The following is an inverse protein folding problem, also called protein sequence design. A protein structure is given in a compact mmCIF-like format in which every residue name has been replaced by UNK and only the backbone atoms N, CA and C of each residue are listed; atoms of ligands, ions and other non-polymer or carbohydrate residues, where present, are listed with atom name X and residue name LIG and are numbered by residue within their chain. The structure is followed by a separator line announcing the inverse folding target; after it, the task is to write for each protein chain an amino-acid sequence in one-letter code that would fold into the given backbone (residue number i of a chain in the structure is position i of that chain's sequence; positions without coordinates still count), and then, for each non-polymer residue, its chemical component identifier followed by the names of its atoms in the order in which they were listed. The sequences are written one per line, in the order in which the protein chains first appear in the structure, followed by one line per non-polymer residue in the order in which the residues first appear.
data_IF_077456501310
#
_entry.id   IF_077456501310
#
_cell.length_a   1.000
_cell.length_b   1.000
_cell.length_c   1.000
_cell.angle_alpha   90.00
_cell.angle_beta   90.00
_cell.angle_gamma   90.00
#
_symmetry.space_group_name_H-M   'P 1'
#
loop_
_entity.id
_entity.type
_entity.pdbx_description
1 polymer ?
#
# COMPACT_ATOMS: atom_id res chain seq x y z
N UNK A 1 3.26 25.86 29.33
CA UNK A 1 3.29 25.41 27.90
C UNK A 1 4.86 25.31 27.72
N UNK A 2 5.60 24.48 26.89
CA UNK A 2 6.63 24.29 26.65
C UNK A 2 6.99 23.44 25.10
N UNK A 3 7.72 24.48 23.88
CA UNK A 3 7.39 23.51 22.46
C UNK A 3 8.99 23.16 22.66
N UNK A 4 9.02 22.01 21.91
CA UNK A 4 10.89 21.51 21.52
C UNK A 4 10.50 20.89 20.43
N UNK A 5 11.82 20.96 19.46
CA UNK A 5 12.08 20.47 18.29
C UNK A 5 12.98 19.55 18.51
N UNK A 6 12.76 18.14 18.06
CA UNK A 6 13.79 17.35 18.50
C UNK A 6 14.20 16.61 16.99
N UNK A 7 15.80 16.45 16.40
CA UNK A 7 16.01 15.31 15.55
C UNK A 7 16.28 14.27 15.73
N UNK A 8 15.61 13.17 15.53
CA UNK A 8 15.28 11.93 16.22
C UNK A 8 15.24 11.70 17.45
N UNK A 9 13.38 11.86 17.48
CA UNK A 9 13.46 11.72 18.68
C UNK A 9 13.41 10.43 19.73
N UNK A 10 13.05 10.56 21.00
CA UNK A 10 13.16 9.22 21.68
C UNK A 10 12.08 8.13 21.32
N UNK A 11 11.50 7.25 21.31
CA UNK A 11 10.92 6.21 21.07
C UNK A 11 10.01 6.75 21.95
N UNK A 12 9.79 6.75 23.14
CA UNK A 12 8.96 6.99 24.25
C UNK A 12 8.26 8.32 23.43
N UNK A 13 8.53 8.92 23.12
CA UNK A 13 7.74 10.64 22.55
C UNK A 13 7.21 9.82 21.12
N UNK A 14 7.78 9.46 20.33
CA UNK A 14 7.04 8.99 19.12
C UNK A 14 5.89 8.18 19.25
N UNK A 15 6.11 7.12 20.41
CA UNK A 15 4.72 6.36 21.21
C UNK A 15 3.84 7.06 21.39
N UNK A 16 4.32 8.10 22.36
CA UNK A 16 3.40 8.95 22.80
C UNK A 16 2.43 9.81 21.99
N UNK A 17 2.63 10.34 20.96
CA UNK A 17 2.00 11.36 20.04
C UNK A 17 1.44 9.77 18.98
N UNK A 18 1.57 8.25 18.54
CA UNK A 18 1.03 7.32 18.22
C UNK A 18 -0.23 7.26 19.27
N UNK A 19 0.09 6.75 19.99
CA UNK A 19 -0.95 6.71 21.20
C UNK A 19 -2.16 7.11 20.69
N UNK A 20 -1.60 8.51 21.53
CA UNK A 20 -2.85 9.81 21.30
C UNK A 20 -3.55 9.70 20.14
N UNK A 21 -2.91 9.65 19.13
CA UNK A 21 -4.00 9.61 18.12
C UNK A 21 -4.61 8.59 17.76
N UNK A 22 -4.44 7.17 17.67
CA UNK A 22 -4.97 6.14 18.02
C UNK A 22 -6.36 5.81 18.60
N UNK A 23 -5.70 6.60 20.05
CA UNK A 23 -7.15 6.76 21.53
C UNK A 23 -7.77 8.02 20.48
N UNK A 24 -8.02 8.95 19.78
CA UNK A 24 -8.99 9.71 19.04
C UNK A 24 -9.51 8.74 18.14
N UNK A 25 -8.73 8.23 17.14
CA UNK A 25 -9.35 7.79 16.01
C UNK A 25 -10.43 6.74 16.30
N UNK A 26 -10.10 5.80 17.30
CA UNK A 26 -11.28 5.06 17.83
C UNK A 26 -12.46 5.35 18.09
N UNK A 27 -12.42 6.51 18.77
CA UNK A 27 -13.92 7.01 18.71
C UNK A 27 -15.03 7.35 17.56
N UNK A 28 -13.89 7.15 15.99
CA UNK A 28 -14.77 7.76 15.05
C UNK A 28 -14.29 6.82 13.88
N UNK A 29 -13.57 5.79 14.06
CA UNK A 29 -13.30 4.76 13.38
C UNK A 29 -14.09 3.34 13.57
N UNK A 30 -14.71 2.53 12.23
CA UNK A 30 -15.14 1.40 12.47
C UNK A 30 -14.32 0.43 13.61
N UNK A 31 -14.84 -0.43 14.22
CA UNK A 31 -14.13 -1.26 15.03
C UNK A 31 -13.89 -2.54 13.82
N UNK A 32 -12.46 -3.03 14.70
CA UNK A 32 -11.64 -4.09 13.83
C UNK A 32 -10.35 -3.97 14.02
N UNK A 33 -9.72 -4.95 13.23
CA UNK A 33 -7.98 -5.37 13.11
C UNK A 33 -7.81 -5.29 11.96
N UNK A 34 -6.59 -4.10 11.94
CA UNK A 34 -5.44 -3.86 10.45
C UNK A 34 -5.04 -5.81 10.57
N UNK A 35 -4.99 -6.23 9.15
CA UNK A 35 -4.73 -7.70 9.22
C UNK A 35 -3.35 -7.06 7.80
N UNK A 36 -2.37 -7.83 7.89
CA UNK A 36 -1.40 -8.34 7.06
C UNK A 36 -1.53 -9.07 5.88
N UNK A 37 -1.60 -8.67 4.98
CA UNK A 37 -1.95 -9.11 3.85
C UNK A 37 -0.60 -9.33 2.74
N UNK A 38 -0.64 -10.93 1.85
CA UNK A 38 0.65 -10.76 0.67
C UNK A 38 -0.09 -11.70 -0.11
N UNK A 39 0.80 -11.66 -1.03
CA UNK A 39 0.62 -12.69 -2.21
C UNK A 39 2.30 -12.90 -2.84
N UNK A 40 2.78 -13.79 -3.09
CA UNK A 40 3.89 -14.21 -3.05
C UNK A 40 3.92 -15.35 -4.61
N UNK A 41 5.33 -14.89 -5.30
CA UNK A 41 5.54 -15.90 -6.61
C UNK A 41 6.93 -16.04 -6.02
N UNK A 42 6.90 -17.59 -6.11
CA UNK A 42 8.07 -18.51 -5.91
C UNK A 42 8.56 -19.26 -7.06
N UNK A 43 9.82 -19.59 -7.35
CA UNK A 43 9.96 -20.71 -8.24
C UNK A 43 10.28 -22.06 -8.12
N UNK A 44 10.88 -23.09 -8.50
CA UNK A 44 10.38 -24.38 -8.00
C UNK A 44 11.38 -24.62 -7.15
N UNK A 45 12.61 -23.90 -6.79
CA UNK A 45 13.44 -24.09 -5.67
C UNK A 45 13.14 -23.03 -4.65
N UNK A 46 11.97 -22.12 -4.53
CA UNK A 46 11.63 -21.63 -3.75
C UNK A 46 12.06 -20.17 -3.68
N UNK A 47 12.97 -19.69 -4.64
CA UNK A 47 13.28 -18.17 -4.62
C UNK A 47 12.15 -17.44 -5.08
N UNK A 48 12.28 -16.57 -4.35
CA UNK A 48 10.98 -15.34 -4.56
C UNK A 48 11.35 -14.69 -6.21
N UNK A 49 10.39 -15.16 -6.61
CA UNK A 49 10.09 -13.73 -7.80
C UNK A 49 9.78 -12.75 -8.07
N UNK A 50 8.82 -12.66 -7.33
CA UNK A 50 8.22 -11.26 -7.00
C UNK A 50 7.13 -11.45 -5.72
N UNK A 51 6.33 -10.40 -5.23
CA UNK A 51 5.54 -10.18 -4.50
C UNK A 51 4.49 -9.07 -4.44
N UNK A 52 3.59 -9.39 -3.61
CA UNK A 52 2.78 -7.75 -3.08
C UNK A 52 2.72 -7.83 -1.58
N UNK A 53 3.05 -6.90 -0.73
CA UNK A 53 2.47 -6.51 1.22
C UNK A 53 1.64 -6.05 0.67
N UNK A 54 0.66 -5.93 1.80
CA UNK A 54 -0.39 -4.79 2.25
C UNK A 54 -0.89 -4.93 3.50
N UNK A 55 -2.04 -3.75 3.80
CA UNK A 55 -2.65 -4.11 4.51
C UNK A 55 -4.14 -4.04 4.11
N UNK A 56 -4.97 -5.05 5.13
CA UNK A 56 -6.10 -5.14 4.93
C UNK A 56 -7.37 -4.39 6.29
N UNK A 57 -7.88 -3.62 6.49
CA UNK A 57 -8.96 -3.16 7.19
C UNK A 57 -10.25 -2.63 7.00
N UNK A 58 -11.31 -3.65 7.19
CA UNK A 58 -12.41 -3.38 7.16
C UNK A 58 -12.63 -3.52 5.69
N UNK A 59 -13.46 -3.15 4.57
CA UNK A 59 -13.63 -2.48 3.28
C UNK A 59 -12.69 -2.04 2.47
N UNK A 60 -11.56 -2.18 2.86
CA UNK A 60 -10.35 -1.39 2.01
C UNK A 60 -8.85 -2.28 2.22
N UNK A 61 -8.07 -2.25 1.69
CA UNK A 61 -6.94 -2.99 1.50
C UNK A 61 -5.74 -1.74 0.65
N UNK A 62 -4.63 -1.81 1.26
CA UNK A 62 -3.91 -0.58 1.07
C UNK A 62 -2.24 -1.46 0.70
N UNK A 63 -2.51 -1.50 -0.58
CA UNK A 63 -1.00 -2.37 -1.21
C UNK A 63 0.17 -1.08 -0.75
N UNK A 64 1.12 -1.77 -0.05
CA UNK A 64 2.47 -1.09 0.67
C UNK A 64 3.58 -0.92 -0.67
N UNK A 65 3.45 -2.59 -1.10
CA UNK A 65 5.00 -2.81 -1.76
C UNK A 65 4.39 -3.56 -3.17
N UNK A 66 4.80 -3.48 -3.80
CA UNK A 66 4.72 -4.35 -5.14
C UNK A 66 5.68 -4.54 -5.92
N UNK A 67 6.52 -5.86 -5.86
CA UNK A 67 7.61 -5.79 -6.99
C UNK A 67 7.94 -7.11 -7.53
N UNK A 68 8.60 -7.36 -8.60
CA UNK A 68 8.82 -8.21 -8.97
C UNK A 68 9.67 -8.50 -10.20
N UNK A 69 11.10 -9.52 -9.96
CA UNK A 69 12.26 -9.11 -10.05
C UNK A 69 12.74 -9.10 -11.44
N UNK A 70 13.73 -8.79 -11.98
CA UNK A 70 13.84 -8.12 -13.38
C UNK A 70 13.74 -9.55 -14.25
N UNK A 71 14.15 -10.51 -14.06
CA UNK A 71 14.25 -11.64 -15.23
C UNK A 71 12.31 -12.08 -15.29
N UNK A 72 11.49 -11.56 -14.26
CA UNK A 72 10.28 -11.90 -14.35
C UNK A 72 9.31 -10.66 -14.48
N UNK A 73 9.75 -9.58 -15.17
CA UNK A 73 9.20 -8.50 -15.12
C UNK A 73 8.82 -8.58 -17.21
N UNK A 74 7.83 -8.26 -17.56
CA UNK A 74 7.00 -8.44 -18.82
C UNK A 74 5.77 -9.86 -18.96
N UNK A 75 6.30 -10.65 -18.06
CA UNK A 75 5.60 -12.14 -18.30
C UNK A 75 4.22 -11.81 -17.42
N UNK A 76 3.73 -10.84 -17.04
CA UNK A 76 2.77 -10.57 -16.12
C UNK A 76 2.56 -10.98 -15.55
N UNK A 77 3.40 -11.47 -14.41
CA UNK A 77 3.20 -11.74 -12.84
C UNK A 77 2.61 -10.55 -12.14
N UNK A 78 2.90 -9.30 -12.21
CA UNK A 78 2.57 -8.04 -11.19
C UNK A 78 0.92 -8.21 -11.81
N UNK A 79 0.63 -7.95 -12.66
CA UNK A 79 -0.72 -8.65 -13.18
C UNK A 79 -1.38 -9.77 -11.95
N UNK A 80 -0.86 -10.86 -12.08
CA UNK A 80 -1.59 -11.88 -11.53
C UNK A 80 -1.41 -12.18 -10.26
N UNK A 81 -0.54 -10.99 -9.38
CA UNK A 81 -0.14 -10.88 -7.78
C UNK A 81 -1.43 -9.65 -7.72
N UNK A 82 -1.52 -8.98 -8.55
CA UNK A 82 -2.49 -7.76 -8.36
C UNK A 82 -4.08 -8.43 -8.68
N UNK A 83 -4.45 -9.33 -9.27
CA UNK A 83 -5.20 -9.81 -9.66
C UNK A 83 -5.95 -11.46 -8.43
N UNK A 84 -4.73 -11.65 -7.97
CA UNK A 84 -5.17 -12.52 -6.77
C UNK A 84 -5.02 -12.24 -5.79
N UNK A 85 -5.01 -10.63 -5.35
CA UNK A 85 -4.77 -9.80 -3.84
C UNK A 85 -6.51 -9.44 -4.27
N UNK A 86 -7.33 -8.85 -5.23
CA UNK A 86 -8.10 -8.41 -5.79
C UNK A 86 -9.09 -9.57 -5.44
N UNK A 87 -8.89 -11.24 -5.89
CA UNK A 87 -9.79 -12.39 -5.76
C UNK A 87 -9.65 -12.68 -3.94
N UNK A 88 -9.10 -12.60 -3.34
CA UNK A 88 -8.52 -13.18 -2.24
C UNK A 88 -9.16 -12.44 -1.23
N UNK A 89 -8.82 -11.03 -0.95
CA UNK A 89 -9.70 -10.09 -0.41
C UNK A 89 -11.17 -9.67 -0.39
N UNK A 90 -11.69 -9.94 -1.53
CA UNK A 90 -13.05 -9.73 -1.75
C UNK A 90 -13.90 -10.74 -1.01
N UNK A 91 -13.60 -11.67 -0.71
CA UNK A 91 -14.44 -12.60 0.19
C UNK A 91 -14.51 -11.60 1.86
N UNK A 92 -13.41 -11.17 2.07
CA UNK A 92 -13.26 -10.70 3.91
C UNK A 92 -14.13 -8.91 3.42
N UNK A 93 -15.50 -8.65 2.18
CA UNK A 93 -15.61 -7.78 2.46
C UNK A 93 -15.11 -6.37 2.18
N UNK A 94 -13.63 -6.48 1.15
CA UNK A 94 -12.90 -5.35 0.95
C UNK A 94 -13.78 -5.43 -0.50
N UNK A 95 -14.01 -3.64 -0.72
CA UNK A 95 -14.50 -2.95 -1.90
C UNK A 95 -13.44 -2.15 -2.64
N UNK A 96 -12.17 -1.37 -2.01
CA UNK A 96 -11.42 -0.94 -2.67
C UNK A 96 -9.96 -1.43 -2.13
N UNK A 97 -9.28 -0.83 -3.43
CA UNK A 97 -7.85 -1.10 -3.27
C UNK A 97 -6.90 0.44 -3.04
N UNK A 98 -6.34 0.57 -2.24
CA UNK A 98 -5.78 1.64 -2.43
C UNK A 98 -4.14 1.79 -2.50
N UNK A 99 -3.32 2.47 -3.08
CA UNK A 99 -2.03 2.53 -2.93
C UNK A 99 -1.37 3.66 -3.80
N UNK A 100 -0.12 4.06 -3.47
CA UNK A 100 0.87 4.87 -4.21
C UNK A 100 2.29 4.79 -4.85
N UNK A 101 2.41 5.37 -5.74
CA UNK A 101 3.68 5.15 -7.10
C UNK A 101 4.51 6.10 -7.50
N UNK A 102 6.03 5.53 -7.24
CA UNK A 102 6.18 7.42 -7.67
C UNK A 102 6.60 7.39 -9.38
N UNK A 103 6.84 8.46 -9.84
CA UNK A 103 6.63 8.76 -11.29
C UNK A 103 8.21 8.27 -11.77
N UNK A 104 8.73 7.50 -10.87
CA UNK A 104 10.03 6.87 -11.88
C UNK A 104 9.34 5.53 -11.78
N UNK A 105 8.38 4.73 -11.38
CA UNK A 105 7.83 3.53 -11.38
C UNK A 105 6.93 3.20 -12.29
N UNK A 106 5.76 2.49 -11.82
CA UNK A 106 5.00 1.90 -12.80
C UNK A 106 3.00 2.70 -13.05
N UNK A 107 3.26 3.69 -12.89
CA UNK A 107 1.99 4.24 -13.16
C UNK A 107 1.07 3.77 -14.27
N UNK A 108 1.58 3.24 -15.57
CA UNK A 108 0.74 3.39 -16.43
C UNK A 108 0.19 1.74 -16.29
N UNK A 109 1.03 1.01 -15.37
CA UNK A 109 0.95 -0.60 -15.13
C UNK A 109 -0.65 -0.33 -14.75
N UNK A 110 -0.60 -0.11 -13.26
CA UNK A 110 -1.84 0.40 -12.39
C UNK A 110 -2.67 0.81 -13.24
N UNK A 111 -2.62 2.18 -13.88
CA UNK A 111 -4.04 2.63 -14.76
C UNK A 111 -4.59 1.61 -15.40
N UNK A 112 -3.74 0.95 -16.61
CA UNK A 112 -3.94 -0.29 -17.28
C UNK A 112 -4.83 -1.39 -16.38
N UNK A 113 -4.77 -1.44 -15.00
CA UNK A 113 -5.30 -2.69 -14.22
C UNK A 113 -6.58 -2.00 -13.82
N UNK A 114 -6.73 -0.83 -14.18
CA UNK A 114 -8.63 0.11 -14.04
C UNK A 114 -8.12 0.87 -12.18
N UNK A 115 -6.95 0.87 -12.09
CA UNK A 115 -6.40 2.05 -11.03
C UNK A 115 -6.92 3.46 -11.59
N UNK A 116 -7.55 4.55 -10.91
CA UNK A 116 -7.54 5.59 -11.22
C UNK A 116 -6.67 6.87 -10.56
N UNK A 117 -5.80 7.82 -10.63
CA UNK A 117 -5.06 8.92 -9.71
C UNK A 117 -5.74 9.58 -8.89
N UNK A 118 -5.86 9.65 -7.95
CA UNK A 118 -6.75 10.84 -7.43
C UNK A 118 -6.35 11.75 -6.40
N UNK A 119 -4.73 11.65 -6.65
CA UNK A 119 -3.91 12.94 -5.60
C UNK A 119 -2.42 12.62 -6.50
N UNK A 120 -1.56 13.46 -6.02
CA UNK A 120 -0.14 13.51 -6.49
C UNK A 120 0.83 14.53 -5.54
N UNK A 121 1.70 13.98 -4.96
CA UNK A 121 2.77 15.29 -4.52
C UNK A 121 3.92 15.31 -5.34
N UNK A 122 4.13 16.31 -5.82
CA UNK A 122 4.79 17.42 -6.95
C UNK A 122 6.47 17.44 -6.15
N UNK A 123 7.30 17.25 -6.51
CA UNK A 123 8.76 17.07 -6.20
C UNK A 123 9.01 16.48 -5.02
N UNK A 124 8.50 15.27 -4.64
CA UNK A 124 8.55 14.33 -3.38
C UNK A 124 9.50 13.24 -4.01
N UNK A 125 9.64 12.45 -3.04
CA UNK A 125 11.08 13.68 -2.30
C UNK A 125 11.87 14.62 -2.50
N UNK A 126 11.53 14.47 -3.76
CA UNK A 126 12.87 15.66 -4.23
C UNK A 126 12.20 16.05 -5.39
N UNK A 127 13.01 17.11 -5.84
CA UNK A 127 12.73 18.14 -7.37
C UNK A 127 12.54 17.12 -8.48
N UNK A 128 12.06 17.13 -9.25
CA UNK A 128 11.61 15.86 -10.70
C UNK A 128 11.03 14.63 -10.01
N UNK A 129 11.05 14.17 -8.94
CA UNK A 129 10.18 13.43 -8.50
C UNK A 129 8.81 13.50 -7.92
N UNK A 130 7.81 12.74 -8.17
CA UNK A 130 6.05 12.57 -7.95
C UNK A 130 5.58 11.35 -7.20
N UNK A 131 5.28 11.91 -6.62
CA UNK A 131 4.31 10.63 -5.68
C UNK A 131 2.85 10.79 -6.34
N UNK A 132 2.41 9.82 -6.56
CA UNK A 132 0.85 9.73 -7.42
C UNK A 132 0.12 8.76 -6.27
N UNK A 133 -0.83 8.74 -5.89
CA UNK A 133 -2.15 8.50 -5.19
C UNK A 133 -2.92 7.58 -6.34
N UNK A 134 -3.53 6.28 -5.96
CA UNK A 134 -4.69 5.62 -6.51
C UNK A 134 -5.09 4.58 -6.16
N UNK A 135 -6.75 4.74 -6.41
CA UNK A 135 -7.52 3.77 -6.00
C UNK A 135 -8.12 3.20 -7.06
N UNK A 136 -8.73 1.98 -7.13
CA UNK A 136 -9.44 1.05 -7.68
C UNK A 136 -10.66 0.67 -7.09
N UNK A 137 -11.85 0.67 -7.46
CA UNK A 137 -13.06 -0.28 -6.89
C UNK A 137 -12.97 -1.81 -7.69
N UNK A 138 -13.56 -2.73 -6.51
CA UNK A 138 -13.53 -3.86 -6.91
C UNK A 138 -15.08 -4.07 -7.37
N UNK A 139 -14.97 -4.58 -8.67
CA UNK A 139 -16.49 -4.51 -9.21
C UNK A 139 -16.79 -6.83 -9.42
N UNK A 140 -17.64 -6.99 -9.49
CA UNK A 140 -18.31 -8.07 -9.60
C UNK A 140 -18.87 -8.68 -8.44
#
# INVERSE_FOLDING_TARGET
MKLEFCLNPDQTDLDSVRKGIRSYNRLHLPEGEVHAVGCFAKDENGKSMGGLTGEMFKNTVFVGFLWVDAESRTSGLGSQLMSMLEQKVKPHGVTHVYLDTYSFQALEFYLKLGFEKVGQYSGYPAEGIHKYFLQKEIVG
#
